data_IF_574233309178
#
_entry.id   IF_574233309178
#
_cell.length_a   1.000
_cell.length_b   1.000
_cell.length_c   1.000
_cell.angle_alpha   90.00
_cell.angle_beta   90.00
_cell.angle_gamma   90.00
#
_symmetry.space_group_name_H-M   'P 1'
#
loop_
_entity.id
_entity.type
_entity.pdbx_description
1 polymer ?
#
# COMPACT_ATOMS: atom_id res chain seq x y z
N UNK A 1 -0.81 2.50 19.09
CA UNK A 1 -0.98 2.03 17.89
C UNK A 1 0.26 2.01 16.78
N UNK A 2 0.27 1.15 15.92
CA UNK A 2 1.21 0.16 16.19
C UNK A 2 1.73 0.54 14.83
N UNK A 3 2.73 1.40 14.17
CA UNK A 3 3.54 1.90 13.50
C UNK A 3 3.24 1.24 11.89
N UNK A 4 2.90 0.11 11.43
CA UNK A 4 2.30 -0.23 10.28
C UNK A 4 0.97 0.38 10.29
N UNK A 5 0.15 0.39 11.20
CA UNK A 5 -1.52 0.54 11.24
C UNK A 5 -1.72 2.38 10.29
N UNK A 6 -0.28 3.44 11.03
CA UNK A 6 0.20 4.59 10.57
C UNK A 6 0.66 4.75 8.97
N UNK A 7 1.09 3.58 8.91
CA UNK A 7 2.01 3.69 7.21
C UNK A 7 0.30 3.37 6.31
N UNK A 8 -0.23 2.22 6.59
CA UNK A 8 -1.57 2.14 6.07
C UNK A 8 -2.36 2.96 5.85
N UNK A 9 -2.77 3.86 7.23
CA UNK A 9 -3.82 5.24 6.76
C UNK A 9 -3.41 6.38 6.12
N UNK A 10 -2.15 6.50 6.14
CA UNK A 10 -1.11 7.57 5.25
C UNK A 10 -1.18 6.84 3.73
N UNK A 11 -1.10 6.37 3.67
CA UNK A 11 -0.82 5.36 1.75
C UNK A 11 -2.09 5.55 1.16
N UNK A 12 -3.21 5.14 2.45
CA UNK A 12 -4.82 5.08 1.77
C UNK A 12 -5.32 6.37 1.77
N UNK A 13 -4.95 7.17 2.45
CA UNK A 13 -5.24 8.48 2.05
C UNK A 13 -4.48 9.46 0.99
N UNK A 14 -3.38 9.23 0.88
CA UNK A 14 -2.54 9.61 -0.61
C UNK A 14 -2.65 8.81 -1.62
N UNK A 15 -3.29 7.52 -1.99
CA UNK A 15 -3.61 6.70 -2.73
C UNK A 15 -5.19 7.46 -3.07
N UNK A 16 -6.23 8.10 -2.25
CA UNK A 16 -7.33 8.26 -2.06
C UNK A 16 -7.67 9.55 -2.84
N UNK A 17 -6.38 10.23 -2.66
CA UNK A 17 -6.30 11.98 -3.57
C UNK A 17 -5.45 11.64 -4.54
N UNK A 18 -5.38 10.16 -5.11
CA UNK A 18 -4.33 10.22 -6.25
C UNK A 18 -3.15 10.66 -6.50
N UNK A 19 -2.50 11.22 -4.84
CA UNK A 19 -1.01 11.02 -5.37
C UNK A 19 -0.56 9.97 -5.13
N UNK A 20 -0.87 8.88 -4.55
CA UNK A 20 0.19 7.94 -4.83
C UNK A 20 -0.96 6.68 -6.15
N UNK A 21 -0.04 6.07 -6.98
CA UNK A 21 -0.55 5.04 -7.83
C UNK A 21 -0.73 3.45 -7.36
N UNK A 22 -0.77 2.55 -7.79
CA UNK A 22 -0.86 1.16 -7.12
C UNK A 22 0.40 0.52 -7.13
N UNK A 23 1.41 1.09 -8.46
CA UNK A 23 2.22 0.97 -8.31
C UNK A 23 3.72 1.30 -7.43
N UNK A 24 3.27 2.61 -6.66
CA UNK A 24 3.71 3.17 -5.77
C UNK A 24 3.76 2.35 -4.76
N UNK A 25 2.35 2.04 -4.49
CA UNK A 25 1.84 0.98 -3.24
C UNK A 25 2.58 0.03 -3.34
N UNK A 26 2.81 -0.72 -4.42
CA UNK A 26 3.36 -2.00 -4.53
C UNK A 26 4.65 -2.07 -4.29
N UNK A 27 5.68 -1.12 -4.07
CA UNK A 27 6.63 -0.38 -4.08
C UNK A 27 7.08 -0.53 -2.27
N UNK A 28 6.24 -0.82 -1.65
CA UNK A 28 5.89 -0.38 0.08
C UNK A 28 6.15 -1.74 0.44
N UNK A 29 4.90 -2.69 -0.37
CA UNK A 29 4.49 -4.02 0.30
C UNK A 29 5.89 -4.53 0.61
N UNK A 30 6.37 -5.30 1.97
CA UNK A 30 7.30 -5.54 2.79
C UNK A 30 8.50 -4.74 2.98
N UNK A 31 8.08 -3.84 2.81
CA UNK A 31 9.28 -2.56 3.86
C UNK A 31 7.95 -1.50 4.62
N UNK A 32 7.02 -1.21 4.85
CA UNK A 32 6.36 -1.08 5.65
C UNK A 32 5.00 -1.25 5.87
N UNK A 33 3.74 -1.63 4.89
CA UNK A 33 2.86 -2.26 4.49
C UNK A 33 2.72 -4.28 4.26
N UNK A 34 1.88 -4.78 4.11
CA UNK A 34 2.08 -6.44 4.06
C UNK A 34 0.68 -5.73 3.06
N UNK A 35 1.25 -7.36 2.24
CA UNK A 35 0.17 -7.98 0.75
C UNK A 35 -1.57 -7.63 1.33
N UNK A 36 -1.99 -7.63 2.19
CA UNK A 36 -3.38 -7.36 2.84
C UNK A 36 -3.75 -5.91 2.82
N UNK A 37 -2.62 -5.27 3.70
CA UNK A 37 -2.75 -3.73 3.43
C UNK A 37 -2.92 -3.04 1.62
N UNK A 38 -2.15 -3.55 1.28
CA UNK A 38 -1.78 -3.46 -0.78
C UNK A 38 -3.37 -3.67 -1.22
N UNK A 39 -4.47 -4.52 -0.62
CA UNK A 39 -5.54 -5.20 -0.76
C UNK A 39 -6.57 -4.15 -0.07
N UNK A 40 -5.98 -3.76 0.85
CA UNK A 40 -7.20 -2.85 1.25
C UNK A 40 -7.13 -1.23 0.87
N UNK A 41 -5.92 -0.97 0.47
CA UNK A 41 -5.64 0.30 0.02
C UNK A 41 -6.10 0.63 -1.45
N UNK A 42 -5.86 -0.76 -2.50
CA UNK A 42 -5.73 -0.41 -3.92
C UNK A 42 -7.20 -1.19 -4.46
N UNK A 43 -7.53 -2.17 -3.34
CA UNK A 43 -9.00 -2.63 -4.08
C UNK A 43 -8.65 -4.24 -4.63
N UNK A 44 -7.14 -4.61 -5.56
CA UNK A 44 -6.33 -5.48 -5.95
C UNK A 44 -5.42 -6.12 -5.09
N UNK A 45 -5.38 -7.46 -5.70
CA UNK A 45 -4.45 -8.26 -5.03
C UNK A 45 -3.26 -7.75 -5.61
N UNK A 46 -1.99 -8.37 -4.37
CA UNK A 46 -0.48 -7.55 -4.79
C UNK A 46 -0.43 -8.99 -5.71
N UNK A 47 0.68 -8.37 -7.08
CA UNK A 47 1.56 -8.97 -7.51
C UNK A 47 2.96 -8.63 -7.45
N UNK A 48 3.86 -9.59 -6.88
CA UNK A 48 5.17 -9.10 -7.21
C UNK A 48 5.29 -8.91 -8.26
N UNK A 49 6.17 -7.72 -8.46
CA UNK A 49 6.93 -7.33 -9.76
C UNK A 49 7.63 -8.14 -10.32
N UNK A 50 8.00 -8.75 -11.45
CA UNK A 50 8.91 -9.56 -11.81
C UNK A 50 10.29 -8.80 -12.51
N UNK A 51 10.96 -9.67 -11.38
CA UNK A 51 12.54 -8.78 -11.15
C UNK A 51 13.30 -9.10 -12.67
#
# INVERSE_FOLDING_TARGET
MNIMNAFESLYQYLFSVKVYTKAMIAGYVGKTIDEAAYKRITGDDYVAPSA
#
